data_IF_421421791093
#
_entry.id   IF_421421791093
#
_cell.length_a   1.000
_cell.length_b   1.000
_cell.length_c   1.000
_cell.angle_alpha   90.00
_cell.angle_beta   90.00
_cell.angle_gamma   90.00
#
_symmetry.space_group_name_H-M   'P 1'
#
loop_
_entity.id
_entity.type
_entity.pdbx_description
1 polymer ?
#
# COMPACT_ATOMS: atom_id res chain seq x y z
N UNK A 1 12.28 21.84 17.50
CA UNK A 1 11.77 20.42 17.26
C UNK A 1 11.62 20.00 18.45
N UNK A 2 9.78 19.36 18.53
CA UNK A 2 8.79 18.80 19.69
C UNK A 2 8.69 17.55 18.82
N UNK A 3 8.79 16.37 19.36
CA UNK A 3 8.03 15.26 18.73
C UNK A 3 6.76 15.43 19.00
N UNK A 4 5.94 14.94 17.97
CA UNK A 4 4.83 14.97 18.37
C UNK A 4 4.38 13.54 17.80
N UNK A 5 2.81 12.90 18.07
CA UNK A 5 2.15 11.86 17.40
C UNK A 5 1.38 12.00 15.76
N UNK A 6 1.84 11.01 15.27
CA UNK A 6 1.41 10.84 13.93
C UNK A 6 -0.20 11.97 14.08
N UNK A 7 -1.15 11.24 14.92
CA UNK A 7 -2.59 11.96 14.76
C UNK A 7 -2.30 13.58 15.07
N UNK A 8 -1.31 13.99 15.23
CA UNK A 8 -1.20 15.83 15.54
C UNK A 8 -0.30 16.49 14.44
N UNK A 9 -0.04 15.32 13.47
CA UNK A 9 0.54 15.99 11.94
C UNK A 9 -1.02 17.68 11.55
N UNK A 10 -0.34 18.85 11.06
CA UNK A 10 -1.14 19.51 10.79
C UNK A 10 -0.75 20.42 9.26
N UNK A 11 -1.28 20.53 8.53
CA UNK A 11 -0.80 21.24 7.61
C UNK A 11 -0.76 22.77 6.98
N UNK A 12 -0.07 22.99 6.06
CA UNK A 12 0.77 22.24 5.38
C UNK A 12 2.14 21.31 6.07
N UNK A 13 1.81 19.95 5.63
CA UNK A 13 3.35 19.43 6.71
C UNK A 13 4.32 18.84 5.43
N UNK A 14 5.80 18.70 5.92
CA UNK A 14 6.94 18.01 4.67
C UNK A 14 7.23 17.28 5.20
N UNK A 15 7.31 16.61 3.80
CA UNK A 15 8.05 14.90 4.06
C UNK A 15 9.55 15.10 4.22
N UNK A 16 10.50 14.35 5.08
CA UNK A 16 12.23 14.72 4.76
C UNK A 16 12.46 13.21 5.10
N UNK A 17 13.29 12.92 4.15
CA UNK A 17 14.32 11.63 4.35
C UNK A 17 15.38 11.81 4.86
N UNK A 18 15.92 11.66 6.24
CA UNK A 18 16.82 11.20 6.58
C UNK A 18 17.98 10.22 7.08
N UNK A 19 18.86 10.23 6.40
CA UNK A 19 19.83 8.81 6.76
C UNK A 19 20.54 9.20 7.85
N UNK A 20 20.39 8.92 9.39
CA UNK A 20 21.57 9.13 10.33
C UNK A 20 23.04 8.87 9.91
N UNK A 21 23.44 7.60 8.96
CA UNK A 21 25.05 7.87 8.42
C UNK A 21 25.30 9.10 7.09
N UNK A 22 24.04 9.33 6.89
CA UNK A 22 23.83 10.45 5.64
C UNK A 22 24.60 10.05 4.39
N UNK A 23 24.15 8.38 4.15
CA UNK A 23 24.69 7.86 3.01
C UNK A 23 23.95 8.14 1.86
N UNK A 24 22.55 8.78 2.14
CA UNK A 24 21.48 8.49 0.89
C UNK A 24 21.31 10.29 0.39
N UNK A 25 22.41 11.17 1.35
CA UNK A 25 22.09 12.39 0.87
C UNK A 25 20.85 13.05 1.91
N UNK A 26 21.28 13.64 2.65
CA UNK A 26 20.07 14.68 3.31
C UNK A 26 20.18 16.31 3.08
N UNK A 27 20.02 16.68 2.20
CA UNK A 27 19.83 18.46 1.72
C UNK A 27 18.84 18.62 3.12
N UNK A 28 19.69 20.09 3.64
CA UNK A 28 18.40 21.17 4.30
C UNK A 28 16.86 21.49 3.77
N UNK A 29 16.34 21.01 4.43
CA UNK A 29 14.46 21.66 3.81
C UNK A 29 14.40 23.16 4.59
N UNK A 30 14.21 24.03 3.39
CA UNK A 30 13.25 25.00 3.92
C UNK A 30 11.89 24.89 4.42
N UNK A 31 11.79 24.78 5.73
CA UNK A 31 10.15 24.56 6.44
C UNK A 31 9.72 25.80 7.06
N UNK A 32 10.10 26.58 6.55
CA UNK A 32 9.48 27.99 7.18
C UNK A 32 7.76 28.04 6.68
N UNK A 33 7.38 27.17 5.59
CA UNK A 33 5.93 27.21 5.01
C UNK A 33 5.26 26.29 5.94
N UNK A 34 5.64 25.40 6.86
CA UNK A 34 5.28 24.25 7.48
C UNK A 34 4.89 23.73 8.51
N UNK A 35 4.08 23.68 9.04
CA UNK A 35 3.38 23.00 10.48
C UNK A 35 4.25 22.49 10.94
N UNK A 36 4.11 21.43 10.65
CA UNK A 36 4.97 20.13 11.16
C UNK A 36 5.83 19.26 9.68
N UNK A 37 6.87 18.26 10.32
CA UNK A 37 7.28 17.15 9.45
C UNK A 37 6.48 16.21 9.75
N UNK A 38 6.64 15.81 8.87
CA UNK A 38 6.61 13.68 8.22
C UNK A 38 7.85 13.29 8.01
N UNK A 39 8.54 12.33 9.17
CA UNK A 39 10.62 12.04 8.67
C UNK A 39 10.56 11.10 8.65
N UNK A 40 11.06 10.31 7.40
CA UNK A 40 11.51 8.44 7.55
C UNK A 40 12.42 8.94 8.03
N UNK A 41 13.10 7.93 8.75
CA UNK A 41 14.58 7.52 9.36
C UNK A 41 15.13 6.37 8.86
N UNK A 42 16.33 6.87 8.42
CA UNK A 42 16.88 5.51 7.68
C UNK A 42 18.82 5.51 8.44
N UNK A 43 19.19 4.37 8.62
CA UNK A 43 20.11 4.04 8.58
C UNK A 43 21.17 3.36 7.90
N UNK A 44 22.25 3.72 7.30
CA UNK A 44 22.75 3.15 6.19
C UNK A 44 22.04 3.18 4.98
N UNK A 45 21.34 3.56 4.72
CA UNK A 45 20.24 3.98 3.64
C UNK A 45 19.03 2.94 3.59
N UNK A 46 18.96 2.25 5.02
CA UNK A 46 17.84 1.33 5.25
C UNK A 46 16.74 2.09 6.30
N UNK A 47 15.50 2.25 5.98
CA UNK A 47 14.18 2.68 6.86
C UNK A 47 14.50 1.78 8.03
N UNK A 48 14.16 2.48 9.14
CA UNK A 48 14.15 1.98 10.84
C UNK A 48 13.16 2.75 11.19
N UNK A 49 12.51 3.81 10.85
CA UNK A 49 11.78 4.35 11.96
C UNK A 49 11.25 5.87 11.18
N UNK A 50 9.40 6.01 11.50
CA UNK A 50 9.44 7.02 10.93
C UNK A 50 8.78 8.09 12.49
N UNK A 51 9.22 9.33 12.28
CA UNK A 51 9.16 10.47 13.72
C UNK A 51 8.20 11.71 12.53
N UNK A 52 7.45 12.19 13.91
CA UNK A 52 6.83 13.48 13.29
C UNK A 52 7.32 14.84 14.24
N UNK A 53 7.19 15.63 13.64
CA UNK A 53 7.65 16.69 14.44
C UNK A 53 6.70 18.02 13.96
N UNK A 54 6.67 19.14 15.05
CA UNK A 54 6.19 20.24 15.20
C UNK A 54 7.53 21.22 14.95
N UNK A 55 7.26 22.33 13.94
CA UNK A 55 8.12 23.13 13.38
C UNK A 55 7.86 24.60 13.64
N UNK A 56 6.77 24.83 14.00
CA UNK A 56 5.98 25.86 13.85
C UNK A 56 7.09 27.23 14.81
N UNK A 57 7.93 26.92 15.25
CA UNK A 57 9.12 28.06 15.84
C UNK A 57 10.22 27.94 14.52
N UNK A 58 10.78 26.63 14.12
CA UNK A 58 11.68 26.71 13.24
C UNK A 58 11.53 27.17 12.08
N UNK A 59 12.56 28.51 11.54
CA UNK A 59 12.85 28.64 10.23
C UNK A 59 13.72 27.69 8.89
N UNK A 60 14.27 26.82 9.84
CA UNK A 60 14.83 25.80 9.35
C UNK A 60 15.03 24.81 9.95
N UNK A 61 15.13 23.35 8.74
CA UNK A 61 15.08 22.09 9.91
C UNK A 61 16.46 21.44 9.35
N UNK A 62 17.86 22.16 10.49
CA UNK A 62 18.70 21.64 9.78
C UNK A 62 19.20 19.41 9.90
N UNK A 63 19.17 18.77 9.18
CA UNK A 63 19.53 17.96 9.26
C UNK A 63 20.19 17.08 9.62
N UNK A 64 21.39 17.93 10.20
CA UNK A 64 22.43 17.62 11.77
C UNK A 64 21.36 17.57 12.98
N UNK A 65 20.78 18.49 13.24
CA UNK A 65 19.75 18.28 14.62
C UNK A 65 18.87 17.37 14.63
N UNK A 66 18.88 17.34 13.94
CA UNK A 66 17.42 16.23 13.88
C UNK A 66 18.23 14.63 13.75
N UNK A 67 19.31 14.55 13.53
CA UNK A 67 20.25 12.91 13.72
C UNK A 67 20.74 13.28 14.62
N UNK A 68 21.21 14.51 15.19
CA UNK A 68 21.72 14.42 16.89
C UNK A 68 20.44 14.17 17.53
N UNK A 69 19.37 14.29 17.76
CA UNK A 69 18.13 14.06 18.73
C UNK A 69 17.59 12.91 18.05
N UNK A 70 17.71 12.19 17.22
CA UNK A 70 17.39 10.71 16.84
C UNK A 70 18.55 10.04 17.44
N UNK A 71 20.32 10.55 17.50
CA UNK A 71 20.94 9.59 17.89
C UNK A 71 20.91 8.87 19.48
N UNK A 72 20.13 10.32 19.91
CA UNK A 72 20.17 10.22 21.33
C UNK A 72 18.63 9.12 22.04
N UNK A 73 17.98 9.42 21.22
CA UNK A 73 16.31 8.66 21.37
C UNK A 73 16.60 7.12 21.30
N UNK A 74 17.84 7.06 20.38
CA UNK A 74 17.91 5.32 19.91
C UNK A 74 17.13 5.12 19.12
N UNK A 75 17.76 4.16 18.20
CA UNK A 75 16.79 3.64 16.93
C UNK A 75 16.96 2.28 16.66
N UNK A 76 15.93 1.24 16.13
CA UNK A 76 15.82 -0.05 15.86
C UNK A 76 16.80 -0.07 15.03
N UNK A 77 17.63 -1.48 15.01
CA UNK A 77 19.14 -1.95 14.03
C UNK A 77 18.16 -1.51 12.85
N UNK A 78 18.96 -1.27 11.64
CA UNK A 78 18.59 -1.70 10.31
C UNK A 78 18.39 -3.47 9.81
N UNK A 79 17.48 -3.36 8.86
CA UNK A 79 17.51 -4.86 8.46
C UNK A 79 18.81 -4.61 7.82
N UNK A 80 19.82 -6.04 7.84
CA UNK A 80 20.90 -6.50 7.34
C UNK A 80 20.58 -6.66 5.97
N UNK A 81 21.09 -6.22 5.17
CA UNK A 81 21.06 -6.86 3.74
C UNK A 81 21.95 -8.25 3.62
N UNK A 82 20.72 -9.39 3.15
CA UNK A 82 21.00 -10.40 2.87
C UNK A 82 21.28 -10.74 1.90
N UNK A 83 21.80 -12.14 0.85
CA UNK A 83 21.67 -12.69 -0.58
C UNK A 83 20.08 -12.24 -1.00
N UNK A 84 20.99 -11.83 -2.32
CA UNK A 84 19.07 -11.49 -3.52
C UNK A 84 18.72 -13.41 -3.69
N UNK A 85 17.37 -13.37 -4.04
CA UNK A 85 16.56 -14.14 -4.87
C UNK A 85 17.18 -14.31 -6.18
N UNK A 86 17.90 -15.02 -6.64
CA UNK A 86 18.04 -15.15 -8.22
C UNK A 86 16.65 -15.28 -9.25
N UNK A 87 15.87 -15.17 -8.49
CA UNK A 87 14.39 -15.43 -9.26
C UNK A 87 13.81 -14.41 -10.14
N UNK A 88 13.50 -14.49 -11.62
CA UNK A 88 13.28 -13.35 -12.42
C UNK A 88 12.08 -12.71 -11.97
N UNK A 89 11.90 -11.12 -12.37
CA UNK A 89 10.88 -10.96 -11.71
C UNK A 89 10.36 -9.69 -12.59
N UNK A 90 8.64 -9.45 -12.88
CA UNK A 90 8.55 -8.17 -13.47
C UNK A 90 7.71 -7.54 -12.45
N UNK A 91 7.99 -5.97 -12.96
CA UNK A 91 7.45 -5.17 -12.24
C UNK A 91 6.28 -4.57 -12.90
N UNK A 92 4.40 -4.97 -12.67
CA UNK A 92 3.39 -4.87 -13.14
C UNK A 92 2.81 -3.28 -12.61
N UNK A 93 2.59 -2.20 -13.57
CA UNK A 93 2.38 -1.41 -13.38
C UNK A 93 0.48 -1.14 -14.16
N UNK A 94 -0.65 -1.54 -13.39
CA UNK A 94 -1.90 -1.06 -13.96
C UNK A 94 -2.50 -0.07 -13.60
N UNK A 95 -2.49 0.75 -15.22
CA UNK A 95 -3.17 2.17 -15.07
C UNK A 95 -4.11 2.34 -16.07
N UNK A 96 -4.72 3.48 -15.60
CA UNK A 96 -5.81 4.36 -16.98
C UNK A 96 -5.60 5.79 -17.12
N UNK A 97 -4.03 6.16 -16.99
CA UNK A 97 -3.72 7.72 -16.22
C UNK A 97 -2.39 7.56 -17.20
N UNK A 98 -2.35 7.58 -18.71
CA UNK A 98 -1.00 8.09 -19.71
C UNK A 98 0.03 9.06 -18.85
N UNK A 99 -0.76 10.51 -18.17
CA UNK A 99 0.33 11.35 -17.60
C UNK A 99 0.85 11.14 -16.78
N UNK A 100 0.50 10.31 -15.73
CA UNK A 100 1.01 9.71 -14.31
C UNK A 100 1.52 8.72 -14.72
N UNK A 101 1.87 7.85 -15.60
CA UNK A 101 3.46 6.59 -15.83
C UNK A 101 4.47 7.53 -15.96
N UNK A 102 4.70 8.40 -16.34
CA UNK A 102 6.47 8.71 -15.78
C UNK A 102 6.78 9.08 -14.28
N UNK A 103 6.34 9.21 -13.78
CA UNK A 103 6.65 9.40 -12.31
C UNK A 103 7.24 7.83 -11.77
N UNK A 104 6.22 7.07 -11.91
CA UNK A 104 7.03 5.72 -12.03
C UNK A 104 7.83 4.77 -12.54
N UNK A 105 7.85 5.75 -13.85
CA UNK A 105 8.85 4.74 -14.80
C UNK A 105 10.47 5.29 -14.60
N UNK A 106 10.04 6.50 -14.36
CA UNK A 106 11.37 7.12 -13.83
C UNK A 106 12.14 7.05 -12.84
N UNK A 107 11.66 6.15 -11.76
CA UNK A 107 11.80 6.04 -10.36
C UNK A 107 12.62 4.19 -10.43
N UNK A 108 11.78 3.45 -12.28
CA UNK A 108 12.47 2.35 -12.43
C UNK A 108 13.50 2.35 -13.12
N UNK A 109 13.54 3.41 -14.08
CA UNK A 109 14.78 3.87 -14.20
C UNK A 109 15.46 4.07 -13.77
N UNK A 110 15.70 4.51 -12.40
CA UNK A 110 16.66 5.25 -11.71
C UNK A 110 17.28 4.27 -10.29
N UNK A 111 16.58 2.70 -10.72
CA UNK A 111 16.83 1.44 -9.64
C UNK A 111 18.13 1.04 -9.69
N UNK A 112 18.87 0.57 -9.04
CA UNK A 112 20.13 -0.06 -8.48
C UNK A 112 20.57 -1.47 -9.65
N UNK A 113 19.48 -1.88 -9.03
CA UNK A 113 19.54 -3.61 -9.40
C UNK A 113 18.45 -3.68 -10.94
N UNK A 114 18.88 -3.44 -11.86
CA UNK A 114 18.18 -3.29 -13.32
C UNK A 114 17.95 -4.68 -14.21
N UNK A 115 17.69 -5.74 -12.74
CA UNK A 115 17.99 -6.93 -13.82
C UNK A 115 16.24 -7.27 -13.13
N UNK A 116 15.28 -6.55 -14.01
CA UNK A 116 13.95 -7.24 -13.92
C UNK A 116 12.96 -6.60 -15.53
N UNK A 117 11.88 -7.09 -15.62
CA UNK A 117 10.94 -6.55 -16.91
C UNK A 117 9.97 -5.90 -16.38
N UNK A 118 9.39 -4.90 -16.97
CA UNK A 118 8.36 -3.93 -16.62
C UNK A 118 7.20 -4.48 -17.71
N UNK A 119 6.17 -4.80 -17.01
CA UNK A 119 4.46 -4.77 -17.78
C UNK A 119 3.50 -3.90 -17.29
N UNK A 120 3.40 -2.77 -18.39
CA UNK A 120 2.37 -1.73 -17.71
C UNK A 120 0.80 -2.57 -18.45
N UNK A 121 -0.08 -2.70 -17.93
CA UNK A 121 -1.25 -2.94 -18.13
C UNK A 121 -2.38 -1.68 -17.97
N UNK A 122 -2.93 -1.56 -19.10
CA UNK A 122 -3.64 -0.56 -19.74
C UNK A 122 -4.85 -0.90 -19.47
N UNK A 123 -5.53 -0.33 -18.72
CA UNK A 123 -6.76 -0.32 -18.17
C UNK A 123 -8.01 0.64 -19.11
N UNK A 124 -7.34 1.65 -19.75
CA UNK A 124 -8.09 2.42 -20.31
C UNK A 124 -9.53 1.36 -21.69
N UNK A 125 -10.22 2.72 -21.85
CA UNK A 125 -11.35 1.79 -22.33
C UNK A 125 -11.18 1.34 -23.96
N UNK A 126 -10.16 1.89 -24.16
CA UNK A 126 -9.95 1.87 -26.42
C UNK A 126 -8.38 1.36 -26.24
N UNK A 127 -7.33 1.78 -25.25
CA UNK A 127 -6.18 0.95 -25.34
C UNK A 127 -5.27 1.84 -25.83
N UNK A 128 -5.36 3.35 -25.63
CA UNK A 128 -4.61 4.04 -25.72
C UNK A 128 -3.16 4.11 -25.14
N UNK A 129 -3.26 3.93 -23.72
CA UNK A 129 -1.54 3.92 -23.17
C UNK A 129 -1.13 2.54 -23.75
N UNK A 130 -1.52 1.49 -24.39
CA UNK A 130 -0.99 0.47 -25.11
C UNK A 130 -0.32 0.84 -26.71
N UNK A 131 -1.23 1.91 -27.35
CA UNK A 131 -0.28 3.04 -28.42
C UNK A 131 0.66 3.46 -28.54
N UNK A 132 0.40 4.62 -27.17
CA UNK A 132 0.68 5.19 -26.90
C UNK A 132 3.14 5.27 -26.30
N UNK A 133 2.80 4.17 -25.39
CA UNK A 133 4.20 3.72 -24.88
C UNK A 133 4.45 2.18 -25.23
N UNK A 134 4.82 2.52 -26.60
CA UNK A 134 6.12 1.56 -26.96
C UNK A 134 7.27 1.50 -26.75
N UNK A 135 8.09 1.83 -25.30
CA UNK A 135 9.00 1.86 -24.64
C UNK A 135 9.29 3.42 -23.92
N UNK A 136 10.06 2.85 -23.10
CA UNK A 136 10.81 4.18 -22.11
C UNK A 136 11.95 3.89 -21.48
N UNK A 137 12.81 4.90 -22.22
CA UNK A 137 14.13 4.40 -21.67
C UNK A 137 14.94 3.72 -22.14
N UNK A 138 15.60 2.99 -21.38
CA UNK A 138 16.17 1.07 -21.46
C UNK A 138 15.21 0.33 -20.79
N UNK A 139 14.54 0.42 -20.07
CA UNK A 139 13.49 -0.10 -19.15
C UNK A 139 12.85 -1.45 -20.71
N UNK A 140 13.34 -2.91 -20.35
CA UNK A 140 12.65 -3.80 -20.93
C UNK A 140 10.98 -3.64 -20.59
N UNK A 141 10.52 -3.24 -21.23
CA UNK A 141 9.36 -2.63 -21.14
C UNK A 141 8.50 -3.54 -21.95
N UNK A 142 7.08 -3.83 -21.88
CA UNK A 142 5.92 -4.00 -22.37
C UNK A 142 4.63 -4.04 -22.02
N UNK A 143 3.66 -3.97 -22.94
CA UNK A 143 2.33 -3.64 -22.61
C UNK A 143 0.81 -4.67 -22.99
N UNK A 144 0.03 -4.26 -22.01
CA UNK A 144 -0.94 -5.32 -22.30
C UNK A 144 -2.39 -4.52 -22.30
N UNK A 145 -3.25 -5.25 -22.74
CA UNK A 145 -4.79 -4.29 -22.44
C UNK A 145 -5.60 -4.98 -22.02
N UNK A 146 -6.44 -4.57 -20.97
CA UNK A 146 -7.58 -5.34 -20.34
C UNK A 146 -8.79 -3.57 -20.72
N UNK A 147 -9.87 -3.90 -21.57
CA UNK A 147 -10.50 -3.10 -21.70
C UNK A 147 -11.46 -2.74 -20.87
N UNK A 148 -11.62 -3.54 -19.80
CA UNK A 148 -12.87 -3.78 -18.97
C UNK A 148 -12.35 -3.26 -17.47
N UNK A 149 -12.68 -1.74 -17.12
CA UNK A 149 -12.40 -1.02 -16.12
C UNK A 149 -12.19 -1.56 -14.79
N UNK A 150 -11.41 -1.81 -13.98
CA UNK A 150 -11.40 -2.40 -12.68
C UNK A 150 -9.75 -3.48 -12.39
N UNK A 151 -9.35 -2.66 -11.38
CA UNK A 151 -7.75 -2.82 -11.27
C UNK A 151 -7.61 -3.94 -10.85
N UNK A 152 -8.79 -5.38 -10.41
CA UNK A 152 -8.34 -6.80 -9.81
C UNK A 152 -8.31 -7.10 -12.21
N UNK A 153 -9.51 -6.85 -12.43
CA UNK A 153 -9.03 -7.19 -14.18
C UNK A 153 -7.67 -6.89 -14.66
N UNK A 154 -7.41 -5.75 -14.50
CA UNK A 154 -5.98 -5.26 -15.13
C UNK A 154 -4.83 -6.17 -14.60
N UNK A 155 -4.42 -6.44 -12.85
CA UNK A 155 -4.30 -7.45 -12.38
C UNK A 155 -4.17 -8.73 -12.90
N UNK A 156 -5.25 -9.27 -13.39
CA UNK A 156 -5.43 -10.66 -13.82
C UNK A 156 -4.92 -10.70 -15.32
N UNK A 157 -5.59 -10.23 -15.84
CA UNK A 157 -4.96 -9.84 -17.74
C UNK A 157 -3.50 -9.77 -17.51
N UNK A 158 -2.99 -9.07 -16.44
CA UNK A 158 -0.88 -9.23 -16.17
C UNK A 158 -0.11 -10.26 -15.89
N UNK A 159 -1.18 -10.64 -15.27
CA UNK A 159 -0.68 -13.04 -14.58
C UNK A 159 -0.70 -13.66 -15.69
N UNK A 160 -1.54 -12.96 -17.02
CA UNK A 160 -1.84 -13.94 -17.71
C UNK A 160 -0.85 -13.75 -18.99
N UNK A 161 0.21 -12.71 -18.93
CA UNK A 161 1.10 -11.99 -19.78
C UNK A 161 2.54 -12.42 -18.95
N UNK A 162 2.82 -12.61 -17.24
CA UNK A 162 3.71 -12.55 -16.43
C UNK A 162 4.51 -14.34 -16.72
N UNK A 163 5.52 -14.08 -17.03
CA UNK A 163 6.85 -15.61 -17.27
C UNK A 163 7.69 -15.48 -16.39
N UNK A 164 7.65 -14.89 -15.79
CA UNK A 164 8.56 -14.22 -14.41
C UNK A 164 8.38 -15.31 -13.67
N UNK A 165 9.31 -15.25 -12.33
CA UNK A 165 9.05 -16.62 -11.00
C UNK A 165 8.08 -15.85 -10.24
N UNK A 166 8.63 -14.40 -10.18
CA UNK A 166 8.15 -13.19 -9.65
C UNK A 166 7.88 -11.97 -10.20
N UNK A 167 6.25 -11.13 -9.65
CA UNK A 167 5.72 -10.19 -9.50
C UNK A 167 5.74 -9.36 -8.83
N UNK A 168 6.32 -8.04 -8.89
CA UNK A 168 5.70 -6.79 -8.11
C UNK A 168 4.68 -5.96 -8.56
N UNK A 169 3.67 -5.46 -7.88
CA UNK A 169 2.67 -4.67 -8.43
C UNK A 169 3.00 -2.94 -7.66
N UNK A 170 3.37 -1.83 -8.73
CA UNK A 170 3.37 -0.58 -8.18
C UNK A 170 2.14 0.46 -8.99
N UNK A 171 1.92 1.02 -8.16
CA UNK A 171 0.80 2.23 -9.17
C UNK A 171 1.51 3.00 -9.55
N UNK A 172 0.43 3.64 -10.63
CA UNK A 172 1.25 4.73 -11.44
C UNK A 172 1.47 5.93 -10.91
N UNK A 173 1.09 6.21 -9.88
CA UNK A 173 1.22 7.54 -8.31
C UNK A 173 1.79 7.50 -7.52
N UNK A 174 3.12 6.38 -7.43
CA UNK A 174 4.10 5.73 -6.77
C UNK A 174 5.62 6.29 -7.39
N UNK A 175 6.81 6.55 -6.67
CA UNK A 175 8.38 6.15 -6.81
C UNK A 175 8.51 5.19 -6.11
N UNK A 176 9.44 4.36 -6.70
CA UNK A 176 10.28 3.66 -6.17
C UNK A 176 11.62 4.07 -5.54
N UNK A 177 11.88 3.21 -4.25
CA UNK A 177 12.90 3.91 -3.80
C UNK A 177 13.81 3.11 -4.15
N UNK A 178 15.02 4.03 -4.92
CA UNK A 178 16.29 3.37 -5.54
C UNK A 178 16.67 1.70 -5.26
N UNK A 179 16.37 1.43 -4.18
CA UNK A 179 16.84 0.13 -4.08
C UNK A 179 15.74 -0.88 -3.69
N UNK A 180 14.75 -0.30 -4.12
CA UNK A 180 13.39 -0.95 -3.92
C UNK A 180 13.09 -2.59 -4.80
N UNK A 181 13.89 -2.75 -5.87
CA UNK A 181 13.92 -4.17 -6.56
C UNK A 181 14.90 -5.04 -5.74
N UNK A 182 15.71 -4.63 -5.71
CA UNK A 182 16.88 -5.69 -4.33
C UNK A 182 16.48 -5.56 -3.52
N UNK A 183 15.73 -5.10 -2.97
CA UNK A 183 14.88 -5.20 -1.48
C UNK A 183 13.76 -6.52 -1.44
N UNK A 184 13.23 -5.91 -2.47
CA UNK A 184 11.57 -7.26 -2.87
C UNK A 184 13.16 -8.72 -2.90
N UNK A 185 13.37 -8.60 -4.28
CA UNK A 185 14.85 -10.00 -4.21
C UNK A 185 15.17 -10.56 -3.12
N UNK A 186 15.79 -9.40 -2.08
CA UNK A 186 15.63 -9.57 -0.80
C UNK A 186 14.93 -10.57 0.34
N UNK A 187 13.91 -9.63 0.38
CA UNK A 187 12.69 -10.44 0.90
C UNK A 187 12.19 -11.75 0.78
N UNK A 188 12.59 -12.36 -0.66
CA UNK A 188 12.14 -13.51 -1.13
C UNK A 188 13.17 -14.46 -0.58
N UNK A 189 14.05 -13.88 -0.93
CA UNK A 189 15.26 -14.86 -0.01
C UNK A 189 15.11 -15.49 0.99
N UNK A 190 14.47 -14.22 2.29
CA UNK A 190 14.55 -14.95 3.76
C UNK A 190 14.33 -16.27 3.98
N UNK A 191 14.68 -16.79 5.03
CA UNK A 191 14.58 -18.58 5.28
C UNK A 191 13.36 -18.78 5.37
N UNK A 192 12.24 -18.14 5.80
CA UNK A 192 10.78 -18.63 5.83
C UNK A 192 9.91 -18.87 3.97
N UNK A 193 11.07 -18.23 3.34
CA UNK A 193 10.60 -19.03 1.83
C UNK A 193 9.16 -18.11 1.67
N UNK A 194 8.94 -16.57 1.38
CA UNK A 194 7.50 -16.23 1.75
C UNK A 194 6.76 -16.12 -0.15
N UNK A 195 5.55 -16.46 -0.11
CA UNK A 195 4.52 -15.98 -1.36
C UNK A 195 4.52 -14.81 -1.26
N UNK A 196 4.31 -14.23 -0.38
CA UNK A 196 4.67 -12.56 -0.89
C UNK A 196 5.12 -12.05 0.28
N UNK A 197 5.84 -10.72 -0.37
CA UNK A 197 6.57 -9.84 0.17
C UNK A 197 5.54 -8.13 0.11
N UNK A 198 5.27 -7.40 1.17
CA UNK A 198 4.85 -6.00 1.43
C UNK A 198 5.36 -5.23 1.72
N UNK A 199 6.15 -4.61 1.04
CA UNK A 199 6.78 -3.21 1.23
C UNK A 199 6.01 -2.20 2.00
N UNK A 200 6.88 -0.45 2.55
CA UNK A 200 5.84 0.22 3.17
C UNK A 200 5.81 1.06 2.02
N UNK A 201 4.62 1.74 2.24
CA UNK A 201 3.64 3.33 0.92
C UNK A 201 3.97 4.21 1.93
N UNK A 202 4.94 5.38 1.54
CA UNK A 202 5.31 6.16 2.66
C UNK A 202 4.73 8.06 1.68
N UNK A 203 4.41 8.37 2.33
CA UNK A 203 3.61 10.01 1.57
C UNK A 203 4.81 10.36 0.55
N UNK A 204 4.63 10.63 -0.04
CA UNK A 204 5.35 11.78 -1.40
C UNK A 204 5.77 13.18 -0.28
N UNK A 205 4.49 13.57 -0.91
CA UNK A 205 3.96 14.77 -0.11
C UNK A 205 2.99 15.38 0.49
N UNK A 206 2.57 15.86 1.73
CA UNK A 206 1.83 16.88 2.74
C UNK A 206 1.37 18.15 2.68
N UNK A 207 1.03 18.35 1.57
CA UNK A 207 0.99 19.90 1.76
C UNK A 207 -0.43 20.24 1.35
N UNK A 208 -1.70 19.04 1.56
CA UNK A 208 -3.12 19.37 1.85
C UNK A 208 -3.62 18.94 2.96
N UNK A 209 -4.53 19.41 3.04
CA UNK A 209 -5.51 18.78 4.43
C UNK A 209 -5.96 17.22 4.26
N UNK A 210 -5.97 17.12 3.02
CA UNK A 210 -6.89 16.01 2.70
C UNK A 210 -5.64 15.19 2.61
N UNK A 211 -4.74 15.16 2.47
CA UNK A 211 -3.27 14.99 2.73
C UNK A 211 -2.67 13.85 3.90
N UNK A 212 -2.78 15.35 4.66
CA UNK A 212 -2.24 15.64 6.22
C UNK A 212 -3.52 14.92 7.06
N UNK A 213 -4.60 14.84 6.70
CA UNK A 213 -6.09 13.45 7.03
C UNK A 213 -5.75 12.38 6.79
N UNK A 214 -5.05 11.92 5.51
CA UNK A 214 -4.58 10.41 5.35
C UNK A 214 -3.81 10.05 6.32
N UNK A 215 -2.92 10.36 6.52
CA UNK A 215 -1.23 10.06 7.57
C UNK A 215 -2.13 10.48 8.84
N UNK A 216 -3.03 10.98 9.36
CA UNK A 216 -3.27 10.92 10.73
C UNK A 216 -4.62 10.17 10.79
N UNK A 217 -5.17 9.50 9.88
CA UNK A 217 -5.61 8.18 10.00
C UNK A 217 -5.23 7.25 9.98
N UNK A 218 -3.54 7.02 9.90
CA UNK A 218 -2.52 5.94 10.09
C UNK A 218 -1.89 6.02 8.51
N UNK A 219 -2.47 5.97 7.58
CA UNK A 219 -1.96 6.49 6.22
C UNK A 219 -2.02 5.04 5.99
N UNK A 220 -1.08 4.33 5.00
CA UNK A 220 -0.94 3.05 4.12
C UNK A 220 -0.40 2.02 5.35
N UNK A 221 0.63 2.30 6.06
CA UNK A 221 0.95 1.40 6.67
C UNK A 221 0.38 1.69 7.96
N UNK A 222 -0.36 2.33 8.43
CA UNK A 222 -1.16 2.14 9.47
C UNK A 222 -0.20 2.13 11.14
N UNK A 223 0.50 2.28 11.07
CA UNK A 223 1.26 2.42 12.29
C UNK A 223 2.19 1.57 12.41
N UNK A 224 2.20 0.35 11.81
CA UNK A 224 2.98 -0.59 11.82
C UNK A 224 4.50 -0.03 12.23
N UNK A 225 5.19 -0.90 12.80
CA UNK A 225 6.43 -0.66 12.39
C UNK A 225 7.15 -0.82 11.88
N UNK A 226 8.58 -0.35 11.60
CA UNK A 226 9.55 -0.48 10.57
C UNK A 226 10.30 -1.53 10.63
N UNK A 227 9.76 -2.51 11.31
CA UNK A 227 10.52 -3.47 11.22
C UNK A 227 9.99 -5.16 10.42
N UNK A 228 11.05 -5.62 10.05
CA UNK A 228 10.40 -6.95 9.30
C UNK A 228 9.37 -7.82 10.06
N UNK A 229 8.39 -8.56 9.36
CA UNK A 229 7.29 -9.32 9.91
C UNK A 229 7.26 -10.46 9.33
N UNK A 230 7.22 -11.69 9.60
CA UNK A 230 6.63 -12.70 9.28
C UNK A 230 5.00 -12.93 10.00
N UNK A 231 3.97 -13.10 8.53
CA UNK A 231 2.88 -13.02 8.92
C UNK A 231 2.54 -14.76 8.71
N UNK A 232 1.65 -15.33 9.32
CA UNK A 232 1.20 -17.12 9.35
C UNK A 232 0.03 -17.29 9.73
N UNK A 233 -1.01 -17.46 9.51
CA UNK A 233 -2.26 -18.02 10.07
C UNK A 233 -2.05 -19.17 11.28
N UNK A 234 -2.81 -18.62 12.41
CA UNK A 234 -2.63 -19.46 13.32
C UNK A 234 -1.44 -18.91 14.66
N UNK A 235 -0.65 -18.09 14.03
CA UNK A 235 0.55 -17.19 14.91
C UNK A 235 0.06 -16.05 15.22
N UNK A 236 0.64 -15.61 16.80
CA UNK A 236 0.24 -13.93 17.12
C UNK A 236 0.49 -12.98 16.14
N UNK A 237 0.99 -13.21 14.86
CA UNK A 237 1.73 -12.41 13.73
C UNK A 237 0.10 -12.30 12.92
N UNK A 238 -0.56 -13.36 12.92
CA UNK A 238 -2.22 -13.39 12.28
C UNK A 238 -2.82 -14.21 12.75
N UNK A 239 -3.34 -14.28 13.69
CA UNK A 239 -4.38 -15.79 14.75
C UNK A 239 -5.59 -16.09 13.62
N UNK A 240 -6.16 -14.83 12.67
CA UNK A 240 -6.99 -15.59 11.87
C UNK A 240 -7.27 -14.74 10.57
N UNK A 241 -6.79 -15.50 9.36
CA UNK A 241 -6.78 -14.63 7.89
C UNK A 241 -7.75 -13.99 7.54
N UNK A 242 -9.32 -13.98 8.51
CA UNK A 242 -10.32 -13.07 8.08
C UNK A 242 -10.50 -12.01 9.10
N UNK A 243 -9.07 -11.69 9.48
CA UNK A 243 -9.21 -10.34 10.49
C UNK A 243 -7.78 -9.51 9.79
N UNK A 244 -7.80 -9.48 8.60
CA UNK A 244 -6.83 -8.17 8.26
C UNK A 244 -6.62 -7.35 8.91
N UNK A 245 -6.94 -6.85 10.28
CA UNK A 245 -6.31 -5.56 10.81
C UNK A 245 -5.63 -5.84 11.76
N UNK A 246 -4.18 -5.05 12.03
CA UNK A 246 -3.58 -4.05 10.76
C UNK A 246 -3.18 -4.73 9.60
N UNK A 247 -3.71 -4.10 8.51
CA UNK A 247 -3.61 -4.64 6.80
C UNK A 247 -2.14 -5.33 6.90
N UNK A 248 -2.29 -6.31 5.93
CA UNK A 248 -0.97 -7.19 5.46
C UNK A 248 -0.31 -6.91 4.54
N UNK A 249 -0.54 -5.83 3.81
CA UNK A 249 0.12 -5.06 2.75
C UNK A 249 -1.01 -4.04 2.29
N UNK A 250 -0.33 -3.15 1.27
CA UNK A 250 -0.88 -2.56 0.03
C UNK A 250 -1.01 -2.71 -0.70
N UNK A 251 -1.81 -2.15 -2.09
CA UNK A 251 -1.94 -2.78 -3.30
C UNK A 251 -0.35 -1.99 -4.21
N UNK A 252 -0.22 -0.89 -3.74
CA UNK A 252 0.79 -0.39 -4.74
C UNK A 252 1.99 -1.16 -4.42
N UNK A 253 2.23 -1.57 -3.14
CA UNK A 253 3.54 -2.33 -2.71
C UNK A 253 3.40 -3.51 -2.51
N UNK A 254 3.25 -4.20 -3.30
CA UNK A 254 3.49 -5.72 -2.67
C UNK A 254 3.59 -6.48 -4.13
N UNK A 255 4.62 -7.55 -3.73
CA UNK A 255 4.95 -8.70 -4.52
C UNK A 255 4.55 -9.80 -4.42
N UNK A 256 4.65 -10.98 -4.80
CA UNK A 256 4.28 -12.20 -5.14
C UNK A 256 5.05 -13.27 -5.37
N UNK A 257 5.08 -14.63 -5.34
CA UNK A 257 5.67 -15.97 -6.14
C UNK A 257 4.77 -16.09 -7.25
N UNK A 258 4.36 -15.78 -8.67
CA UNK A 258 4.01 -16.34 -9.48
C UNK A 258 3.34 -17.65 -9.40
N UNK A 259 3.60 -18.86 -8.86
CA UNK A 259 3.38 -20.04 -8.89
C UNK A 259 2.32 -19.69 -7.59
N UNK A 260 2.47 -19.35 -6.64
CA UNK A 260 1.15 -18.74 -5.47
C UNK A 260 0.36 -17.87 -5.71
N UNK A 261 0.55 -17.27 -6.53
CA UNK A 261 -0.44 -16.07 -6.87
C UNK A 261 -1.20 -16.98 -7.87
N UNK A 262 -1.16 -18.09 -9.17
CA UNK A 262 -1.83 -18.44 -9.67
C UNK A 262 -2.61 -19.51 -8.97
N UNK A 263 -2.07 -20.20 -7.89
CA UNK A 263 -2.37 -21.03 -7.07
C UNK A 263 -3.36 -20.89 -6.22
N UNK A 264 -3.95 -19.49 -6.03
CA UNK A 264 -4.72 -18.74 -4.93
C UNK A 264 -6.38 -18.27 -6.53
N UNK A 265 -5.73 -18.32 -7.96
CA UNK A 265 -6.51 -17.80 -8.56
C UNK A 265 -6.25 -16.56 -9.31
N UNK A 266 -5.36 -15.98 -8.46
CA UNK A 266 -5.31 -14.44 -9.21
C UNK A 266 -6.15 -13.49 -7.78
N UNK A 267 -6.50 -12.40 -8.67
CA UNK A 267 -7.18 -11.47 -7.95
C UNK A 267 -8.98 -11.45 -8.03
N UNK A 268 -9.80 -11.25 -7.03
CA UNK A 268 -11.27 -11.62 -7.18
C UNK A 268 -11.89 -10.09 -7.97
N UNK A 269 -11.81 -10.30 -9.40
CA UNK A 269 -12.62 -9.26 -10.50
C UNK A 269 -13.82 -8.64 -9.82
N UNK A 270 -14.29 -8.63 -9.08
CA UNK A 270 -15.58 -8.25 -7.88
C UNK A 270 -15.14 -7.13 -7.32
N UNK A 271 -13.86 -7.34 -7.06
CA UNK A 271 -13.31 -6.71 -5.71
C UNK A 271 -12.30 -5.51 -6.32
N UNK A 272 -11.77 -4.64 -5.84
CA UNK A 272 -11.03 -3.85 -6.90
C UNK A 272 -11.74 -3.06 -8.27
N UNK A 273 -13.30 -3.26 -8.40
CA UNK A 273 -14.02 -3.11 -9.82
C UNK A 273 -14.39 -1.37 -9.53
N UNK A 274 -14.93 -0.87 -10.90
CA UNK A 274 -15.50 0.30 -10.53
C UNK A 274 -16.90 0.60 -9.70
N UNK A 275 -17.49 -0.58 -9.18
CA UNK A 275 -18.68 -0.62 -8.25
C UNK A 275 -17.56 -0.40 -7.10
N UNK A 276 -16.47 -1.51 -6.64
CA UNK A 276 -15.72 -1.88 -5.33
C UNK A 276 -14.65 -1.54 -5.27
N UNK A 277 -14.25 -0.41 -4.88
CA UNK A 277 -12.95 -0.10 -4.95
C UNK A 277 -12.09 -0.35 -3.35
N UNK A 278 -11.32 -1.28 -4.13
CA UNK A 278 -10.64 -1.94 -3.00
C UNK A 278 -11.10 -3.00 -2.64
N UNK A 279 -9.95 -3.84 -1.52
CA UNK A 279 -10.46 -5.63 -0.79
C UNK A 279 -9.79 -6.25 -1.45
N UNK A 280 -9.38 -6.65 -2.76
CA UNK A 280 -8.47 -7.31 -3.95
C UNK A 280 -7.60 -7.97 -3.37
N UNK A 281 -6.60 -6.86 -2.65
CA UNK A 281 -5.55 -7.31 -2.06
C UNK A 281 -5.69 -8.20 -0.98
N UNK A 282 -6.24 -7.76 -0.31
CA UNK A 282 -6.82 -8.35 1.21
C UNK A 282 -7.31 -9.58 0.67
N UNK A 283 -8.08 -9.89 -0.24
CA UNK A 283 -8.51 -11.12 -0.48
C UNK A 283 -7.73 -11.78 -0.61
N UNK A 284 -6.83 -11.92 -1.67
CA UNK A 284 -5.42 -12.56 -2.64
C UNK A 284 -4.04 -12.90 -0.69
N UNK A 285 -3.81 -12.00 -0.13
CA UNK A 285 -3.14 -12.15 0.97
C UNK A 285 -4.08 -13.10 1.93
N UNK A 286 -5.11 -12.27 1.92
CA UNK A 286 -6.18 -13.65 3.02
C UNK A 286 -6.15 -15.37 2.68
N UNK A 287 -6.21 -15.40 1.21
CA UNK A 287 -6.12 -16.99 0.56
C UNK A 287 -4.99 -17.34 0.63
N UNK A 288 -3.61 -16.82 0.55
CA UNK A 288 -2.68 -17.09 1.04
C UNK A 288 -2.17 -17.72 2.35
N UNK A 289 -2.39 -16.84 2.78
CA UNK A 289 -2.63 -16.75 5.07
C UNK A 289 -3.66 -18.23 5.29
N UNK A 290 -4.37 -18.62 4.43
CA UNK A 290 -5.45 -19.32 4.91
C UNK A 290 -4.76 -20.73 4.21
N UNK A 291 -3.64 -21.25 3.44
CA UNK A 291 -3.29 -22.53 2.64
C UNK A 291 -1.93 -22.41 3.48
N UNK A 292 -1.19 -21.67 4.30
CA UNK A 292 -0.47 -21.76 5.31
C UNK A 292 0.50 -20.96 4.72
N UNK A 293 0.88 -20.59 3.46
CA UNK A 293 1.73 -19.31 3.13
C UNK A 293 2.19 -18.46 4.17
N UNK A 294 3.49 -18.40 4.07
CA UNK A 294 4.16 -16.76 4.70
C UNK A 294 3.91 -15.73 3.78
N UNK A 295 3.50 -15.01 4.27
CA UNK A 295 4.00 -13.60 4.06
C UNK A 295 4.79 -12.03 4.93
N UNK A 296 5.68 -11.45 4.01
CA UNK A 296 7.17 -11.00 4.80
C UNK A 296 6.52 -9.34 4.91
N UNK A 297 5.77 -8.90 6.07
CA UNK A 297 5.97 -7.69 5.78
C UNK A 297 7.36 -6.92 5.79
N UNK A 298 7.85 -5.94 4.55
CA UNK A 298 9.35 -5.39 4.63
C UNK A 298 9.26 -4.38 4.36
N UNK A 299 10.05 -3.73 5.35
CA UNK A 299 9.90 -2.53 5.55
C UNK A 299 11.06 -1.94 4.19
N UNK A 300 11.95 -2.01 4.44
CA UNK A 300 13.20 -1.71 3.38
C UNK A 300 12.72 -1.54 2.12
N UNK A 301 11.91 -2.77 1.58
CA UNK A 301 11.31 -1.92 0.13
C UNK A 301 10.26 -0.77 0.21
N UNK A 302 10.87 0.60 0.38
CA UNK A 302 9.98 1.54 0.36
C UNK A 302 9.07 2.20 -1.12
N UNK A 303 8.42 2.22 -1.47
CA UNK A 303 7.70 3.63 -2.08
C UNK A 303 7.10 4.88 -1.73
N UNK A 304 7.01 5.88 -2.85
CA UNK A 304 6.48 7.24 -1.74
C UNK A 304 5.48 7.17 -2.89
N UNK A 305 4.00 7.90 -1.81
CA UNK A 305 2.63 7.27 -2.62
C UNK A 305 2.00 9.01 -2.64
N UNK A 306 1.96 9.76 -4.02
CA UNK A 306 1.19 10.69 -4.07
C UNK A 306 -0.33 10.91 -3.35
N UNK A 307 -0.61 11.08 -2.30
CA UNK A 307 -1.83 10.88 -1.65
C UNK A 307 -3.19 11.84 -2.56
N UNK A 308 -4.25 11.07 -2.70
CA UNK A 308 -5.39 12.36 -2.76
C UNK A 308 -5.65 13.58 -2.09
N UNK A 309 -4.91 14.59 -3.08
CA UNK A 309 -5.15 16.07 -2.51
C UNK A 309 -6.06 17.22 -2.38
N UNK A 310 -7.13 16.45 -2.74
CA UNK A 310 -7.94 17.05 -2.15
C UNK A 310 -9.05 16.31 -1.81
N UNK A 311 -10.33 17.04 -0.51
CA UNK A 311 -11.61 16.04 0.45
C UNK A 311 -12.41 15.37 -0.68
N UNK A 312 -12.66 15.77 -1.46
CA UNK A 312 -13.78 15.26 -2.94
C UNK A 312 -13.40 13.68 -2.54
N UNK A 313 -11.78 13.41 -3.25
CA UNK A 313 -11.26 12.56 -4.12
C UNK A 313 -10.56 11.62 -2.87
N UNK A 314 -10.24 11.86 -1.06
CA UNK A 314 -10.12 11.61 -0.39
C UNK A 314 -11.28 10.84 0.20
N UNK A 315 -12.77 11.68 0.39
CA UNK A 315 -13.95 10.71 0.98
C UNK A 315 -14.07 9.78 0.20
N UNK A 316 -13.68 9.46 -1.09
CA UNK A 316 -14.34 9.11 -2.45
C UNK A 316 -13.60 7.73 -1.79
N UNK A 317 -11.99 7.69 -1.60
CA UNK A 317 -11.31 6.48 -1.12
C UNK A 317 -11.38 6.10 0.17
N UNK A 318 -12.24 6.79 1.30
CA UNK A 318 -12.48 6.44 2.33
C UNK A 318 -13.69 5.14 2.48
N UNK A 319 -14.80 5.79 1.63
CA UNK A 319 -15.55 5.00 1.24
C UNK A 319 -15.16 3.65 0.47
N UNK A 320 -14.24 3.64 -0.28
CA UNK A 320 -13.73 2.79 -1.30
C UNK A 320 -13.07 1.64 -0.53
N UNK A 321 -12.25 2.02 0.71
CA UNK A 321 -11.69 1.07 1.29
C UNK A 321 -12.62 0.29 2.51
N UNK A 322 -13.63 1.33 3.02
CA UNK A 322 -14.35 0.50 3.83
C UNK A 322 -15.63 -0.35 3.22
N UNK A 323 -16.04 -0.02 1.51
CA UNK A 323 -16.93 -1.03 1.25
C UNK A 323 -15.68 -2.16 0.55
N UNK A 324 -14.62 -2.21 0.22
CA UNK A 324 -13.92 -3.19 -0.43
C UNK A 324 -13.73 -4.31 1.00
N UNK A 325 -13.70 -3.56 2.50
CA UNK A 325 -13.79 -4.61 3.50
C UNK A 325 -14.74 -5.50 3.83
N UNK A 326 -15.91 -4.77 3.36
CA UNK A 326 -17.77 -5.60 3.61
C UNK A 326 -17.91 -6.11 2.46
N UNK A 327 -17.06 -6.04 1.64
CA UNK A 327 -17.34 -6.60 0.02
C UNK A 327 -16.03 -8.06 0.50
N UNK A 328 -15.02 -7.67 0.58
CA UNK A 328 -13.98 -8.77 1.01
C UNK A 328 -14.89 -10.09 2.34
N UNK A 329 -15.56 -9.53 3.26
CA UNK A 329 -15.90 -10.22 3.72
C UNK A 329 -17.35 -11.33 2.86
N UNK A 330 -17.99 -10.32 2.17
CA UNK A 330 -19.15 -11.42 1.24
C UNK A 330 -18.23 -12.30 0.06
N UNK A 331 -17.50 -11.87 -0.28
CA UNK A 331 -16.51 -12.70 -1.03
C UNK A 331 -15.98 -14.25 -0.29
N UNK A 332 -15.70 -14.05 1.19
CA UNK A 332 -15.17 -15.02 1.69
C UNK A 332 -16.46 -15.74 2.20
N UNK A 333 -17.62 -15.35 2.73
CA UNK A 333 -18.87 -15.89 2.90
C UNK A 333 -19.00 -16.88 1.88
N UNK A 334 -18.93 -15.88 0.17
CA UNK A 334 -19.91 -17.00 -0.39
C UNK A 334 -19.11 -18.05 -0.83
N UNK A 335 -17.48 -17.79 -1.04
CA UNK A 335 -16.53 -19.17 -0.91
C UNK A 335 -16.31 -20.07 -0.33
N UNK A 336 -16.65 -19.87 1.17
CA UNK A 336 -16.47 -20.71 2.72
C UNK A 336 -17.76 -20.08 3.24
N UNK A 337 -18.86 -21.27 3.44
CA UNK A 337 -19.77 -20.59 3.86
C UNK A 337 -20.06 -20.94 5.78
N UNK A 338 -19.03 -21.76 5.83
CA UNK A 338 -18.38 -22.08 7.50
C UNK A 338 -17.74 -21.08 7.88
N UNK A 339 -17.29 -20.24 7.19
CA UNK A 339 -16.52 -18.76 7.66
C UNK A 339 -17.77 -17.87 8.51
N UNK A 340 -18.77 -17.69 8.04
CA UNK A 340 -20.09 -17.54 8.80
C UNK A 340 -19.97 -17.38 10.40
N UNK A 341 -19.64 -17.81 10.90
CA UNK A 341 -19.31 -17.66 12.81
C UNK A 341 -18.19 -17.33 12.98
N UNK A 342 -16.96 -17.59 12.34
CA UNK A 342 -15.71 -16.40 12.42
C UNK A 342 -16.13 -14.66 12.09
N UNK A 343 -16.74 -14.58 10.78
CA UNK A 343 -17.08 -13.20 10.51
C UNK A 343 -17.98 -12.27 11.58
N UNK A 344 -19.11 -13.51 12.36
CA UNK A 344 -20.41 -13.05 13.32
C UNK A 344 -19.56 -12.49 14.40
N UNK A 345 -18.54 -13.41 14.26
CA UNK A 345 -17.60 -12.76 15.59
C UNK A 345 -16.90 -11.50 15.68
N UNK A 346 -16.60 -11.09 14.51
CA UNK A 346 -16.08 -9.44 14.45
C UNK A 346 -17.13 -8.55 14.79
N UNK A 347 -18.02 -8.91 14.51
CA UNK A 347 -19.32 -7.94 14.30
C UNK A 347 -19.62 -7.04 15.51
N UNK A 348 -19.32 -7.54 16.60
CA UNK A 348 -19.06 -6.63 18.45
C UNK A 348 -18.08 -6.17 17.32
N UNK A 349 -16.61 -6.04 17.23
CA UNK A 349 -15.59 -5.34 17.33
C UNK A 349 -15.70 -4.15 16.44
N UNK A 350 -16.10 -4.54 15.35
CA UNK A 350 -16.10 -3.31 14.29
C UNK A 350 -17.18 -2.84 14.58
N UNK A 351 -19.14 -3.03 15.50
CA UNK A 351 -19.60 -2.44 15.87
C UNK A 351 -18.69 -1.04 17.39
N UNK A 352 -18.35 -1.60 17.79
CA UNK A 352 -17.44 -1.23 18.96
C UNK A 352 -16.80 0.05 18.23
N UNK A 353 -16.04 -0.13 16.91
CA UNK A 353 -15.26 0.67 16.45
C UNK A 353 -15.77 1.65 15.65
N UNK A 354 -17.06 1.56 15.62
CA UNK A 354 -17.70 2.67 14.33
C UNK A 354 -18.48 3.56 15.50
N UNK A 355 -18.93 2.83 16.75
CA UNK A 355 -19.77 3.62 17.55
C UNK A 355 -18.58 4.38 18.66
N UNK A 356 -17.31 3.82 18.25
CA UNK A 356 -16.25 4.41 20.06
C UNK A 356 -15.89 5.51 19.32
N UNK A 357 -17.04 6.52 19.90
CA UNK A 357 -16.55 8.24 19.34
C UNK A 357 -14.93 8.66 19.99
N UNK A 358 -14.59 9.00 19.41
CA UNK A 358 -12.99 9.98 19.73
C UNK A 358 -12.28 9.31 21.16
N UNK A 359 -11.88 7.52 21.25
CA UNK A 359 -10.85 7.26 22.10
C UNK A 359 -9.59 7.20 21.70
N UNK A 360 -8.38 7.79 22.05
CA UNK A 360 -7.05 7.75 21.60
C UNK A 360 -6.35 7.03 21.51
N UNK A 361 -6.46 5.98 22.53
CA UNK A 361 -5.86 4.61 22.44
C UNK A 361 -6.44 3.40 21.74
N UNK A 362 -7.34 3.39 20.60
CA UNK A 362 -7.52 2.74 19.40
C UNK A 362 -6.39 3.24 17.88
N UNK A 363 -5.59 1.88 18.06
CA UNK A 363 -4.58 2.35 17.26
C UNK A 363 -5.19 2.28 15.74
N UNK A 364 -6.44 1.84 15.50
CA UNK A 364 -7.25 1.97 14.24
C UNK A 364 -8.16 3.08 13.97
N UNK A 365 -8.29 3.51 15.38
CA UNK A 365 -9.46 4.69 15.00
C UNK A 365 -9.21 6.03 14.69
N UNK A 366 -10.52 7.06 14.38
CA UNK A 366 -9.99 7.85 13.97
C UNK A 366 -9.34 9.13 14.94
N UNK A 367 -8.37 9.93 15.03
CA UNK A 367 -7.99 11.03 15.48
C UNK A 367 -8.59 11.92 15.96
N UNK A 368 -8.57 12.46 17.09
CA UNK A 368 -8.86 13.52 17.59
C UNK A 368 -9.17 14.94 16.75
N UNK A 369 -10.17 15.36 16.48
CA UNK A 369 -11.29 16.39 15.42
C UNK A 369 -10.21 15.57 14.36
N UNK A 370 -10.60 14.44 13.87
CA UNK A 370 -10.99 14.25 12.89
C UNK A 370 -12.28 14.52 11.76
N UNK A 371 -11.79 14.93 10.45
CA UNK A 371 -13.23 15.41 9.83
C UNK A 371 -14.61 14.68 9.82
N UNK A 372 -15.01 14.79 10.49
CA UNK A 372 -16.72 13.93 10.11
C UNK A 372 -17.32 13.27 9.27
N UNK A 373 -17.32 13.66 7.96
CA UNK A 373 -17.58 13.74 6.53
C UNK A 373 -16.50 12.89 6.10
N UNK A 374 -15.24 12.37 6.66
CA UNK A 374 -14.82 11.11 6.29
C UNK A 374 -15.23 9.84 6.89
N UNK A 375 -15.30 10.46 8.13
CA UNK A 375 -15.80 9.13 8.91
C UNK A 375 -17.40 8.68 8.30
N UNK A 376 -18.61 9.51 8.11
CA UNK A 376 -19.55 9.06 7.62
C UNK A 376 -19.21 8.09 6.23
N UNK A 377 -18.07 8.80 5.48
CA UNK A 377 -18.08 7.90 4.09
C UNK A 377 -17.75 6.83 4.33
N UNK A 378 -16.39 6.14 5.09
CA UNK A 378 -16.47 5.18 5.69
C UNK A 378 -17.38 4.34 6.10
N UNK A 379 -18.43 4.88 7.06
CA UNK A 379 -19.34 4.18 7.61
C UNK A 379 -20.55 4.21 6.19
N UNK A 380 -20.47 4.52 5.45
CA UNK A 380 -21.57 4.27 4.53
C UNK A 380 -20.88 2.80 3.70
N UNK A 381 -19.10 3.31 3.24
CA UNK A 381 -18.74 2.44 2.69
C UNK A 381 -19.12 0.95 3.40
N UNK A 382 -19.31 0.95 4.64
CA UNK A 382 -19.06 -0.37 5.49
C UNK A 382 -20.39 -0.74 5.27
N UNK A 383 -21.62 -0.26 5.36
CA UNK A 383 -22.87 -0.81 4.61
C UNK A 383 -22.91 -1.32 3.62
N UNK A 384 -22.39 -0.17 2.78
CA UNK A 384 -23.01 -0.40 1.15
C UNK A 384 -21.90 -1.77 0.62
N UNK A 385 -20.71 -2.23 1.11
CA UNK A 385 -20.16 -3.19 0.14
C UNK A 385 -20.31 -4.25 -0.21
N UNK A 386 -20.66 -5.02 1.13
CA UNK A 386 -21.38 -6.29 0.92
C UNK A 386 -22.73 -6.40 -0.33
N UNK A 387 -23.05 -5.08 -0.54
CA UNK A 387 -24.33 -5.15 -0.97
C UNK A 387 -24.04 -4.94 -2.84
N UNK A 388 -22.73 -4.17 -2.66
CA UNK A 388 -21.72 -3.37 -4.37
C UNK A 388 -21.33 -5.03 -4.28
N UNK A 389 -20.94 -5.94 -3.90
CA UNK A 389 -20.43 -7.23 -4.02
C UNK A 389 -21.22 -7.92 -4.87
N UNK A 390 -21.88 -8.33 -4.20
CA UNK A 390 -23.81 -9.10 -4.80
C UNK A 390 -24.00 -8.37 -6.19
N UNK A 391 -24.19 -6.97 -6.26
CA UNK A 391 -24.46 -6.45 -7.62
C UNK A 391 -23.40 -6.23 -8.69
N UNK A 392 -22.04 -6.58 -8.09
CA UNK A 392 -21.15 -6.49 -9.51
C UNK A 392 -21.51 -8.31 -9.83
N UNK A 393 -21.52 -8.92 -8.65
CA UNK A 393 -21.66 -10.88 -9.63
C UNK A 393 -22.88 -10.77 -9.93
N UNK A 394 -23.90 -9.89 -10.12
CA UNK A 394 -25.29 -9.84 -11.11
C UNK A 394 -24.60 -8.90 -12.26
N UNK A 395 -24.09 -8.21 -12.11
CA UNK A 395 -23.69 -7.55 -13.15
C UNK A 395 -23.17 -7.93 -14.41
N UNK A 396 -21.82 -8.82 -13.90
CA UNK A 396 -20.50 -9.68 -14.76
C UNK A 396 -21.22 -10.60 -15.40
N UNK A 397 -21.96 -11.38 -14.49
CA UNK A 397 -23.06 -12.70 -15.25
C UNK A 397 -23.81 -12.02 -16.50
N UNK A 398 -24.12 -10.91 -16.13
CA UNK A 398 -25.00 -10.13 -17.49
C UNK A 398 -24.17 -10.33 -18.61
N UNK A 399 -22.96 -9.76 -18.57
CA UNK A 399 -21.72 -9.72 -19.56
C UNK A 399 -21.32 -10.84 -19.76
N UNK A 400 -21.15 -11.61 -18.71
CA UNK A 400 -20.64 -12.87 -19.60
C UNK A 400 -22.04 -13.53 -20.34
N UNK A 401 -23.30 -13.59 -20.43
CA UNK A 401 -24.16 -14.22 -21.08
C UNK A 401 -24.61 -13.27 -22.33
N UNK A 402 -23.96 -12.06 -22.70
CA UNK A 402 -24.07 -11.18 -23.86
C UNK A 402 -22.57 -11.37 -24.98
N UNK A 403 -21.92 -12.33 -24.84
CA UNK A 403 -20.47 -12.58 -25.70
C UNK A 403 -21.06 -13.83 -25.84
#
# INVERSE_FOLDING_TARGET
>A
MIEIERSDLRCPATVIDIDIQDCHGTEPADVERFATAWCLIRDGGVAVDARFFDIEQDATLAPAAVREHLLAAGLPAPVRATAESGASLTVAIPTNRLDRLPVALNSLLAQSDRDFEVLIIDNSRDGEICREITGYGDLDLRACHEPVPGISRARNCGIEHIDTDLVAWIDDDEVADPDWVAWLKRGFAAEGRPDAVAGVMLPAELETAAQVNFERYGGFNKGRPMQPLELRSGTSSVMDPLYPLPGFGAGGNMAFRMDALRAIGGFDNRLGSVTIHGGEETRALSELLRRGSMILHWPPAVTWHYHRRTDEELEKQMFGYAAGLTGFYMSWLLASPTSALGIARLIPQGVRRISASRNADDPDGAPAGFPEHLLKASRRGLYRGAWMYLREIRHQRRYSTAR
#
